data_IF_282741497152
#
_entry.id   IF_282741497152
#
_cell.length_a   1.000
_cell.length_b   1.000
_cell.length_c   1.000
_cell.angle_alpha   90.00
_cell.angle_beta   90.00
_cell.angle_gamma   90.00
#
_symmetry.space_group_name_H-M   'P 1'
#
loop_
_entity.id
_entity.type
_entity.pdbx_description
1 polymer ?
#
# COMPACT_ATOMS: atom_id res chain seq x y z
N UNK A 1 2.84 -2.23 -35.72
CA UNK A 1 1.66 -1.95 -34.46
C UNK A 1 3.20 -1.76 -33.45
N UNK A 2 2.66 -0.08 -32.93
CA UNK A 2 4.11 0.01 -31.80
C UNK A 2 3.02 -0.51 -30.45
N UNK A 3 3.98 -0.94 -29.89
CA UNK A 3 3.34 -1.70 -28.12
C UNK A 3 3.98 -0.57 -27.15
N UNK A 4 3.06 -0.29 -26.71
CA UNK A 4 2.68 0.70 -25.74
C UNK A 4 3.05 0.19 -24.27
N UNK A 5 3.41 -1.09 -24.33
CA UNK A 5 3.36 -1.91 -22.73
C UNK A 5 4.85 -1.34 -22.20
N UNK A 6 4.58 -1.14 -20.64
CA UNK A 6 6.02 -0.45 -19.80
C UNK A 6 6.10 -1.75 -19.17
N UNK A 7 7.34 -2.10 -19.49
CA UNK A 7 7.99 -3.00 -18.70
C UNK A 7 8.52 -2.66 -17.29
N UNK A 8 9.14 -3.82 -16.17
CA UNK A 8 10.35 -3.51 -15.85
C UNK A 8 11.75 -3.15 -16.37
N UNK A 9 12.85 -2.59 -16.02
CA UNK A 9 13.59 -2.05 -16.07
C UNK A 9 15.20 -3.46 -16.73
N UNK A 10 14.92 -4.11 -15.67
CA UNK A 10 15.60 -5.41 -16.01
C UNK A 10 14.94 -6.68 -16.64
N UNK A 11 14.16 -6.54 -17.79
CA UNK A 11 13.55 -7.05 -18.61
C UNK A 11 14.35 -6.86 -20.07
N UNK A 12 14.87 -7.98 -21.05
CA UNK A 12 15.03 -7.67 -21.82
C UNK A 12 14.06 -7.64 -23.04
N UNK A 13 13.13 -8.10 -22.84
CA UNK A 13 12.25 -8.41 -24.08
C UNK A 13 11.08 -7.71 -23.50
N UNK A 14 9.86 -7.44 -24.26
CA UNK A 14 8.49 -6.83 -23.47
C UNK A 14 7.55 -8.26 -23.30
N UNK A 15 7.27 -7.94 -22.12
CA UNK A 15 6.33 -9.40 -21.72
C UNK A 15 4.74 -9.61 -22.27
N UNK A 16 4.31 -8.19 -23.12
CA UNK A 16 3.51 -8.04 -23.59
C UNK A 16 3.52 -9.09 -25.24
N UNK A 17 4.41 -8.76 -25.91
CA UNK A 17 4.87 -8.72 -27.50
C UNK A 17 6.02 -9.28 -27.71
N UNK A 18 7.05 -9.60 -26.83
CA UNK A 18 8.28 -10.20 -27.22
C UNK A 18 9.60 -9.32 -27.88
N UNK A 19 9.20 -8.03 -28.40
CA UNK A 19 9.96 -7.44 -28.55
C UNK A 19 11.00 -7.11 -27.89
N UNK A 20 12.38 -7.13 -28.17
CA UNK A 20 13.67 -7.04 -27.60
C UNK A 20 14.18 -5.28 -27.38
N UNK A 21 14.81 -5.25 -26.54
CA UNK A 21 14.75 -3.93 -26.04
C UNK A 21 15.77 -3.76 -26.90
N UNK A 22 15.85 -2.66 -27.39
CA UNK A 22 17.25 -1.89 -27.58
C UNK A 22 18.08 -1.46 -27.55
N UNK A 23 19.21 -2.31 -27.67
CA UNK A 23 20.60 -2.32 -27.39
C UNK A 23 21.31 -0.18 -26.60
N UNK A 24 20.79 0.31 -26.94
CA UNK A 24 21.00 1.65 -26.75
C UNK A 24 20.02 2.58 -25.57
N UNK A 25 21.01 2.39 -24.57
CA UNK A 25 21.20 3.08 -24.10
C UNK A 25 22.40 2.90 -22.64
N UNK A 26 23.35 3.21 -22.09
CA UNK A 26 24.17 3.18 -21.13
C UNK A 26 23.39 3.29 -19.73
N UNK A 27 23.12 2.04 -18.73
CA UNK A 27 22.32 1.69 -17.91
C UNK A 27 22.90 2.98 -16.51
N UNK A 28 22.48 4.66 -16.69
CA UNK A 28 21.98 5.31 -15.95
C UNK A 28 21.39 4.17 -14.79
N UNK A 29 22.05 3.46 -14.11
CA UNK A 29 21.07 3.10 -12.87
C UNK A 29 20.76 4.06 -11.73
N UNK A 30 19.57 4.58 -12.46
CA UNK A 30 18.77 5.20 -10.55
C UNK A 30 18.55 4.65 -9.77
N UNK A 31 19.95 5.10 -8.87
CA UNK A 31 19.97 4.34 -7.63
C UNK A 31 18.60 4.47 -6.91
N UNK A 32 18.20 3.75 -6.98
CA UNK A 32 16.89 3.61 -6.15
C UNK A 32 17.57 4.01 -4.76
N UNK A 33 16.82 4.75 -3.74
CA UNK A 33 17.05 4.92 -2.47
C UNK A 33 16.22 3.86 -1.87
N UNK A 34 16.65 2.71 -1.93
CA UNK A 34 16.02 1.72 -0.68
C UNK A 34 16.44 2.51 0.51
N UNK A 35 15.28 2.43 1.10
CA UNK A 35 15.62 3.39 2.33
C UNK A 35 15.91 2.28 3.23
N UNK A 36 16.87 1.89 3.02
CA UNK A 36 17.54 0.55 4.25
C UNK A 36 18.22 1.28 4.71
N UNK A 37 18.58 2.80 4.80
CA UNK A 37 19.69 3.74 5.67
C UNK A 37 19.29 3.72 7.38
N UNK A 38 20.31 3.62 8.20
CA UNK A 38 19.49 3.79 9.60
C UNK A 38 18.64 4.93 9.86
N UNK A 39 17.23 3.97 10.26
CA UNK A 39 16.13 5.01 10.58
C UNK A 39 16.06 6.03 11.42
N UNK A 40 16.42 7.80 10.89
CA UNK A 40 16.07 8.92 11.34
C UNK A 40 14.99 8.81 12.67
N UNK A 41 15.62 9.58 14.22
CA UNK A 41 14.48 9.09 14.81
C UNK A 41 12.72 9.55 14.44
N UNK A 42 12.96 10.64 13.28
CA UNK A 42 11.80 11.05 12.70
C UNK A 42 10.89 10.27 11.90
N UNK A 43 11.64 9.34 11.55
CA UNK A 43 10.84 7.97 10.63
C UNK A 43 10.38 6.82 11.49
N UNK A 44 10.82 6.75 12.18
CA UNK A 44 10.04 6.00 13.36
C UNK A 44 8.90 6.65 14.55
N UNK A 45 9.26 7.90 14.23
CA UNK A 45 7.98 8.56 15.21
C UNK A 45 7.07 8.51 14.02
N UNK A 46 6.86 8.83 12.62
CA UNK A 46 6.07 8.78 11.79
C UNK A 46 5.11 7.63 11.75
N UNK A 47 6.46 6.09 12.03
CA UNK A 47 5.81 4.94 11.57
C UNK A 47 4.64 4.60 13.28
N UNK A 48 5.08 5.16 14.08
CA UNK A 48 4.18 5.02 15.56
C UNK A 48 3.22 5.60 15.64
N UNK A 49 3.28 6.81 14.71
CA UNK A 49 1.64 7.87 14.68
C UNK A 49 1.01 7.18 13.87
N UNK A 50 1.46 6.34 12.63
CA UNK A 50 0.51 5.45 11.53
C UNK A 50 0.11 3.90 12.22
N UNK A 51 1.14 3.47 13.23
CA UNK A 51 0.69 2.23 13.64
C UNK A 51 -0.70 2.52 15.13
N UNK A 52 -0.30 3.63 15.47
CA UNK A 52 -1.59 4.97 16.70
C UNK A 52 -3.05 4.75 15.84
N UNK A 53 -2.74 5.44 14.81
CA UNK A 53 -3.49 5.95 13.36
C UNK A 53 -4.44 4.08 13.18
N UNK A 54 -3.99 3.47 12.47
CA UNK A 54 -4.09 2.08 12.61
C UNK A 54 -4.81 1.70 13.81
N UNK A 55 -4.57 1.35 14.65
CA UNK A 55 -4.99 0.88 16.08
C UNK A 55 -6.27 1.80 16.74
N UNK A 56 -6.28 3.11 16.59
CA UNK A 56 -7.24 4.44 16.73
C UNK A 56 -8.80 4.45 15.87
N UNK A 57 -8.51 3.33 14.69
CA UNK A 57 -9.69 3.09 13.60
C UNK A 57 -10.24 2.10 12.64
N UNK A 58 -10.47 0.86 13.68
CA UNK A 58 -11.14 -0.26 13.12
C UNK A 58 -12.17 -0.66 13.92
N UNK A 59 -13.40 -0.59 13.16
CA UNK A 59 -14.47 -1.68 14.13
C UNK A 59 -14.56 -2.82 13.34
N UNK A 60 -15.18 -3.73 14.51
CA UNK A 60 -15.11 -5.26 14.04
C UNK A 60 -16.82 -5.68 13.85
N UNK A 61 -16.56 -6.22 12.66
CA UNK A 61 -18.41 -6.42 12.35
C UNK A 61 -18.92 -7.55 12.66
N UNK A 62 -20.36 -8.05 13.40
CA UNK A 62 -20.80 -8.88 13.63
C UNK A 62 -20.49 -10.42 12.49
N UNK A 63 -19.61 -10.16 11.12
CA UNK A 63 -19.65 -11.22 10.59
C UNK A 63 -17.73 -11.62 10.63
N UNK A 64 -17.46 -10.97 11.34
CA UNK A 64 -15.99 -11.22 12.02
C UNK A 64 -14.72 -10.17 10.84
N UNK A 65 -15.57 -9.57 10.33
CA UNK A 65 -14.63 -8.83 9.45
C UNK A 65 -14.18 -7.44 9.72
N UNK A 66 -12.83 -7.02 9.31
CA UNK A 66 -12.47 -5.87 10.09
C UNK A 66 -12.54 -4.69 8.94
N UNK A 67 -13.15 -3.52 9.20
CA UNK A 67 -13.90 -2.10 8.52
C UNK A 67 -12.28 -1.12 9.13
N UNK A 68 -12.44 -0.23 8.25
CA UNK A 68 -11.65 0.92 8.48
C UNK A 68 -12.84 2.13 9.34
N UNK A 69 -12.66 2.56 9.84
CA UNK A 69 -13.27 3.77 10.99
C UNK A 69 -14.01 4.45 9.65
N UNK A 70 -13.53 4.95 8.58
CA UNK A 70 -14.20 5.51 7.63
C UNK A 70 -15.46 4.82 6.90
N UNK A 71 -15.38 3.84 7.14
CA UNK A 71 -16.53 2.96 6.67
C UNK A 71 -17.95 2.51 7.41
N UNK A 72 -18.88 3.30 6.78
CA UNK A 72 -20.16 3.32 7.68
C UNK A 72 -21.08 1.97 7.82
N UNK A 73 -20.50 0.76 6.36
CA UNK A 73 -20.70 -0.06 6.12
C UNK A 73 -19.76 -1.34 6.34
N UNK A 74 -20.25 -2.41 6.42
CA UNK A 74 -18.82 -3.41 6.19
C UNK A 74 -18.88 -3.95 4.48
N UNK A 75 -17.26 -3.86 4.36
CA UNK A 75 -16.96 -4.30 3.20
C UNK A 75 -17.70 -5.56 2.64
N UNK A 76 -17.64 -6.30 3.78
CA UNK A 76 -18.00 -8.23 3.41
C UNK A 76 -19.64 -7.93 3.14
N UNK A 77 -20.31 -7.93 4.64
CA UNK A 77 -21.22 -8.38 4.72
C UNK A 77 -22.41 -6.78 4.55
N UNK A 78 -21.69 -6.10 3.84
CA UNK A 78 -22.81 -4.86 3.94
C UNK A 78 -23.59 -4.23 4.72
N UNK A 79 -23.69 -4.73 5.95
CA UNK A 79 -24.36 -4.14 7.32
C UNK A 79 -24.03 -3.20 7.90
N UNK A 80 -24.24 -2.05 8.37
CA UNK A 80 -24.38 -0.87 9.23
C UNK A 80 -23.42 -0.86 10.26
N UNK A 81 -22.21 0.35 10.87
CA UNK A 81 -21.33 -0.26 11.81
C UNK A 81 -22.17 -0.27 12.82
N UNK A 82 -21.95 -0.50 13.84
CA UNK A 82 -22.98 -0.54 15.07
C UNK A 82 -22.42 0.84 15.59
N UNK A 83 -23.39 1.48 16.05
CA UNK A 83 -22.94 3.08 16.41
C UNK A 83 -22.26 2.81 18.08
N UNK A 84 -22.21 2.46 18.54
CA UNK A 84 -21.68 1.82 20.62
C UNK A 84 -20.04 1.63 20.26
N UNK A 85 -19.74 2.02 19.37
CA UNK A 85 -17.86 1.48 19.68
C UNK A 85 -17.15 2.78 20.03
N UNK A 86 -17.71 3.72 20.50
CA UNK A 86 -17.16 5.09 20.94
C UNK A 86 -17.06 5.76 22.34
N UNK A 87 -17.52 5.06 23.15
CA UNK A 87 -16.94 5.16 24.79
C UNK A 87 -17.06 3.91 25.88
N UNK A 88 -16.16 3.66 26.28
CA UNK A 88 -16.28 2.43 27.18
C UNK A 88 -15.21 2.25 28.02
N UNK A 89 -15.11 3.60 29.03
CA UNK A 89 -14.00 3.63 29.90
C UNK A 89 -14.84 4.41 30.73
N UNK A 90 -15.52 4.13 31.56
CA UNK A 90 -16.26 4.27 32.71
C UNK A 90 -15.52 3.73 33.65
#
# INVERSE_FOLDING_TARGET
>A
MKCKNVNFSFRKECNKCGLPKKDEQPEKRIERKTHSGPRTRHQRDQRLTRKQQLDKGTWRCSCGSRNFQSNKVCMMCKKTRPQDSRNRFS
#
